data_IF_306072794451
#
_entry.id   IF_306072794451
#
_cell.length_a   1.000
_cell.length_b   1.000
_cell.length_c   1.000
_cell.angle_alpha   90.00
_cell.angle_beta   90.00
_cell.angle_gamma   90.00
#
_symmetry.space_group_name_H-M   'P 1'
#
loop_
_entity.id
_entity.type
_entity.pdbx_description
1 polymer ?
#
# COMPACT_ATOMS: atom_id res chain seq x y z
N UNK A 1 -19.39 -101.85 -31.63
CA UNK A 1 -18.64 -100.90 -30.98
C UNK A 1 -18.70 -99.69 -31.70
N UNK A 2 -18.77 -98.26 -30.94
CA UNK A 2 -19.07 -96.71 -31.35
C UNK A 2 -18.78 -96.42 -32.52
N UNK A 3 -19.13 -95.61 -33.38
CA UNK A 3 -18.78 -94.65 -34.40
C UNK A 3 -18.72 -93.37 -34.11
N UNK A 4 -17.96 -92.68 -32.94
CA UNK A 4 -17.76 -91.07 -32.81
C UNK A 4 -17.92 -89.64 -33.97
N UNK A 5 -18.79 -89.32 -33.79
CA UNK A 5 -18.80 -87.97 -34.91
C UNK A 5 -18.39 -87.01 -33.94
N UNK A 6 -17.58 -86.36 -34.84
CA UNK A 6 -17.06 -85.09 -34.21
C UNK A 6 -17.83 -83.39 -34.82
N UNK A 7 -18.37 -82.80 -33.97
CA UNK A 7 -19.26 -81.52 -34.75
C UNK A 7 -18.33 -80.78 -34.01
N UNK A 8 -17.24 -79.99 -35.00
CA UNK A 8 -16.94 -78.83 -34.90
C UNK A 8 -18.29 -77.85 -34.32
N UNK A 9 -18.10 -76.73 -33.60
CA UNK A 9 -19.28 -75.52 -33.22
C UNK A 9 -18.14 -74.45 -34.18
N UNK A 10 -19.41 -74.09 -35.01
CA UNK A 10 -18.83 -72.55 -35.67
C UNK A 10 -18.92 -71.24 -34.20
N UNK A 11 -18.40 -70.84 -34.21
CA UNK A 11 -18.33 -69.53 -33.38
C UNK A 11 -18.60 -68.38 -34.41
N UNK A 12 -19.69 -67.66 -33.83
CA UNK A 12 -20.75 -66.69 -34.86
C UNK A 12 -19.83 -65.88 -34.28
N UNK A 13 -18.72 -64.73 -35.19
CA UNK A 13 -17.88 -63.78 -35.35
C UNK A 13 -19.12 -62.14 -35.24
N UNK A 14 -18.99 -61.76 -33.90
CA UNK A 14 -19.45 -60.50 -33.93
C UNK A 14 -19.04 -59.09 -34.22
N UNK A 15 -19.81 -58.14 -35.37
CA UNK A 15 -19.37 -57.61 -36.15
C UNK A 15 -17.88 -56.79 -35.84
N UNK A 16 -17.14 -56.61 -36.08
CA UNK A 16 -15.85 -55.52 -35.66
C UNK A 16 -15.91 -54.35 -35.78
N UNK A 17 -17.08 -53.64 -36.84
CA UNK A 17 -17.71 -52.03 -37.14
C UNK A 17 -18.17 -51.80 -35.70
N UNK A 18 -18.45 -52.50 -35.14
CA UNK A 18 -19.70 -52.16 -33.56
C UNK A 18 -18.80 -52.22 -32.34
N UNK A 19 -17.87 -52.78 -32.35
CA UNK A 19 -16.50 -52.73 -31.31
C UNK A 19 -15.79 -51.61 -31.38
N UNK A 20 -14.96 -51.01 -32.50
CA UNK A 20 -14.39 -49.77 -32.66
C UNK A 20 -14.81 -48.98 -32.85
N UNK A 21 -15.87 -48.73 -33.15
CA UNK A 21 -16.84 -46.87 -32.92
C UNK A 21 -17.30 -47.11 -31.41
N UNK A 22 -17.45 -47.75 -30.17
CA UNK A 22 -17.39 -48.02 -28.94
C UNK A 22 -16.16 -47.61 -28.67
N UNK A 23 -15.19 -48.15 -29.10
CA UNK A 23 -13.54 -48.04 -28.52
C UNK A 23 -13.34 -46.50 -28.71
N UNK A 24 -13.96 -46.19 -29.84
CA UNK A 24 -13.93 -44.44 -30.32
C UNK A 24 -14.77 -43.45 -29.87
N UNK A 25 -15.64 -44.03 -29.28
CA UNK A 25 -17.07 -43.40 -28.24
C UNK A 25 -16.14 -43.19 -26.92
N UNK A 26 -15.53 -44.34 -26.67
CA UNK A 26 -14.92 -44.34 -24.70
C UNK A 26 -13.84 -43.44 -24.76
N UNK A 27 -12.92 -43.76 -25.53
CA UNK A 27 -11.78 -42.67 -25.82
C UNK A 27 -11.72 -41.04 -25.97
N UNK A 28 -12.97 -40.91 -26.66
CA UNK A 28 -13.55 -39.55 -26.71
C UNK A 28 -14.10 -38.92 -25.18
N UNK A 29 -14.65 -39.85 -24.67
CA UNK A 29 -15.27 -39.16 -23.01
C UNK A 29 -14.39 -39.00 -22.30
N UNK A 30 -12.98 -40.32 -22.48
CA UNK A 30 -12.22 -40.67 -21.26
C UNK A 30 -11.17 -39.27 -22.00
N UNK A 31 -11.04 -38.71 -22.46
CA UNK A 31 -10.41 -37.22 -22.95
C UNK A 31 -10.62 -36.82 -22.73
N UNK A 32 -11.98 -36.46 -22.88
CA UNK A 32 -12.99 -35.41 -22.71
C UNK A 32 -12.97 -34.94 -20.93
N UNK A 33 -12.85 -36.30 -19.92
CA UNK A 33 -13.42 -36.47 -18.88
C UNK A 33 -12.05 -35.90 -18.32
N UNK A 34 -10.82 -36.26 -19.08
CA UNK A 34 -9.44 -35.91 -18.03
C UNK A 34 -8.91 -34.23 -18.73
N UNK A 35 -9.64 -33.53 -19.77
CA UNK A 35 -9.66 -32.16 -20.23
C UNK A 35 -10.57 -31.45 -18.60
N UNK A 36 -11.88 -31.89 -18.37
CA UNK A 36 -12.55 -31.35 -17.24
C UNK A 36 -12.09 -31.16 -16.02
N UNK A 37 -11.27 -32.74 -15.86
CA UNK A 37 -10.68 -33.16 -14.72
C UNK A 37 -9.36 -32.04 -15.07
N UNK A 38 -8.72 -31.49 -15.33
CA UNK A 38 -7.42 -30.66 -15.39
C UNK A 38 -7.93 -29.24 -15.65
N UNK A 39 -9.34 -28.91 -15.94
CA UNK A 39 -10.03 -27.60 -15.88
C UNK A 39 -10.19 -27.15 -14.77
N UNK A 40 -10.94 -28.51 -13.80
CA UNK A 40 -11.25 -28.34 -12.26
C UNK A 40 -9.81 -28.00 -11.33
N UNK A 41 -8.81 -28.79 -11.57
CA UNK A 41 -8.07 -28.60 -10.97
C UNK A 41 -6.94 -27.23 -10.75
N UNK A 42 -7.25 -26.44 -12.16
CA UNK A 42 -6.68 -25.45 -12.43
C UNK A 42 -7.39 -24.06 -11.93
N UNK A 43 -8.87 -24.96 -12.15
CA UNK A 43 -9.30 -23.52 -10.83
C UNK A 43 -9.55 -23.87 -9.55
N UNK A 44 -9.34 -24.71 -9.08
CA UNK A 44 -8.86 -25.29 -7.81
C UNK A 44 -7.94 -24.26 -7.23
N UNK A 45 -6.31 -24.79 -8.18
CA UNK A 45 -5.26 -23.91 -7.83
C UNK A 45 -5.26 -22.33 -7.74
N UNK A 46 -6.08 -21.86 -8.84
CA UNK A 46 -6.34 -20.71 -8.36
C UNK A 46 -7.33 -19.85 -7.47
N UNK A 47 -8.22 -20.92 -6.90
CA UNK A 47 -8.95 -20.00 -5.82
C UNK A 47 -8.02 -20.68 -4.25
N UNK A 48 -7.42 -21.63 -4.30
CA UNK A 48 -6.07 -21.44 -3.40
C UNK A 48 -5.02 -20.14 -3.15
N UNK A 49 -4.68 -20.30 -4.27
CA UNK A 49 -3.54 -18.82 -4.06
C UNK A 49 -4.25 -17.17 -4.12
N UNK A 50 -5.50 -17.65 -4.59
CA UNK A 50 -6.65 -16.12 -4.02
C UNK A 50 -6.78 -16.20 -2.78
N UNK A 51 -7.00 -16.95 -1.75
CA UNK A 51 -7.15 -17.26 -0.61
C UNK A 51 -6.28 -17.15 0.09
N UNK A 52 -5.03 -17.41 -0.11
CA UNK A 52 -3.64 -17.46 0.70
C UNK A 52 -3.20 -15.54 0.36
N UNK A 53 -3.74 -15.20 -0.76
CA UNK A 53 -2.97 -13.89 -1.10
C UNK A 53 -4.37 -12.69 0.11
N UNK A 54 -5.64 -13.19 0.02
CA UNK A 54 -6.84 -12.51 0.64
C UNK A 54 -6.22 -12.84 2.05
N UNK A 55 -5.57 -14.21 2.58
CA UNK A 55 -5.52 -14.64 3.82
C UNK A 55 -3.95 -13.63 4.76
N UNK A 56 -3.03 -13.19 3.70
CA UNK A 56 -1.73 -12.46 4.06
C UNK A 56 -2.38 -11.21 4.27
N UNK A 57 -3.07 -10.51 2.97
CA UNK A 57 -3.81 -9.45 3.14
C UNK A 57 -4.72 -9.16 4.52
N UNK A 58 -5.47 -9.91 5.04
CA UNK A 58 -5.90 -9.59 6.27
C UNK A 58 -5.24 -9.76 7.13
N UNK A 59 -4.28 -10.44 7.17
CA UNK A 59 -3.02 -10.52 8.35
C UNK A 59 -2.16 -9.16 8.17
N UNK A 60 -2.14 -8.64 7.14
CA UNK A 60 -1.41 -7.08 7.35
C UNK A 60 -2.17 -5.90 7.47
N UNK A 61 -3.48 -5.95 7.16
CA UNK A 61 -4.56 -5.02 8.14
C UNK A 61 -4.72 -5.90 9.33
N UNK A 62 -4.04 -6.41 9.73
CA UNK A 62 -4.71 -6.72 11.63
C UNK A 62 -3.38 -6.32 12.11
N UNK A 63 -2.57 -6.03 11.45
CA UNK A 63 -0.81 -6.08 12.07
C UNK A 63 -0.52 -4.49 11.46
N UNK A 64 -1.48 -3.34 11.42
CA UNK A 64 -1.33 -2.12 11.21
C UNK A 64 -1.81 -1.61 12.22
N UNK A 65 -0.30 -0.95 13.17
CA UNK A 65 -0.18 0.03 14.20
C UNK A 65 -1.07 1.50 14.08
N UNK A 66 -2.43 1.41 15.00
CA UNK A 66 -2.51 2.58 14.64
C UNK A 66 -2.24 3.81 15.76
N UNK A 67 -1.32 4.22 15.56
CA UNK A 67 0.00 5.53 15.47
C UNK A 67 -0.91 6.68 16.49
N UNK A 68 -2.59 6.53 16.49
CA UNK A 68 -3.38 7.22 17.56
C UNK A 68 -3.40 6.31 19.16
N UNK A 69 -2.77 5.41 18.86
CA UNK A 69 -2.85 4.97 20.51
C UNK A 69 -1.20 4.22 20.79
N UNK A 70 -0.45 3.96 19.46
CA UNK A 70 0.80 3.36 19.68
C UNK A 70 2.06 4.46 18.97
N UNK A 71 3.31 4.12 19.80
CA UNK A 71 3.85 5.38 19.41
C UNK A 71 4.68 5.04 18.07
N UNK A 72 5.19 5.64 17.24
CA UNK A 72 5.68 5.20 16.44
C UNK A 72 7.19 4.98 15.96
N UNK A 73 7.51 3.20 16.20
CA UNK A 73 8.94 3.29 16.42
C UNK A 73 9.79 2.71 14.76
N UNK A 74 8.90 2.98 14.03
CA UNK A 74 9.85 2.41 12.58
C UNK A 74 10.46 4.17 11.75
N UNK A 75 11.26 3.53 11.18
CA UNK A 75 12.30 4.40 10.54
C UNK A 75 11.36 4.66 8.96
N UNK A 76 11.78 5.49 8.16
CA UNK A 76 11.35 5.93 6.67
C UNK A 76 12.08 6.58 6.08
N UNK A 77 12.03 6.70 4.89
CA UNK A 77 12.64 7.22 4.02
C UNK A 77 11.59 8.49 3.24
N UNK A 78 12.83 9.75 3.11
CA UNK A 78 12.03 10.63 3.06
C UNK A 78 12.04 11.15 1.81
N UNK A 79 10.42 11.32 1.58
CA UNK A 79 10.36 11.08 -0.14
C UNK A 79 10.39 12.48 -1.03
N UNK A 80 11.70 13.52 -0.27
CA UNK A 80 11.92 14.59 -0.65
C UNK A 80 13.30 14.87 -0.78
N UNK A 81 13.80 14.86 0.05
CA UNK A 81 15.22 14.66 -0.19
C UNK A 81 16.18 13.10 0.30
N UNK A 82 15.21 11.53 0.08
CA UNK A 82 15.70 10.45 0.13
C UNK A 82 16.40 10.05 1.38
N UNK A 83 16.89 10.67 2.21
CA UNK A 83 17.29 10.60 3.73
C UNK A 83 16.57 9.30 4.38
N UNK A 84 17.29 8.29 4.58
CA UNK A 84 16.62 7.27 6.45
C UNK A 84 16.32 8.14 7.58
N UNK A 85 15.37 8.27 8.30
CA UNK A 85 14.64 8.76 9.15
C UNK A 85 14.23 7.87 10.58
N UNK A 86 15.03 7.90 11.01
CA UNK A 86 14.68 7.54 12.64
C UNK A 86 14.30 7.87 13.56
N UNK A 87 13.28 7.10 14.58
CA UNK A 87 12.63 7.85 15.50
C UNK A 87 13.11 8.49 16.42
N UNK A 88 14.81 7.95 16.97
CA UNK A 88 14.99 8.70 18.03
C UNK A 88 15.17 9.78 17.73
N UNK A 89 15.63 10.60 18.66
CA UNK A 89 16.31 11.86 19.07
C UNK A 89 14.49 13.12 18.74
N UNK A 90 13.66 12.51 18.22
CA UNK A 90 12.35 13.18 18.38
C UNK A 90 11.95 14.07 19.48
N UNK A 91 12.15 13.54 20.35
CA UNK A 91 11.58 13.74 21.07
C UNK A 91 10.13 13.61 21.77
N UNK A 92 9.34 12.98 20.97
CA UNK A 92 7.84 12.94 20.80
C UNK A 92 7.41 10.77 20.20
N UNK A 93 6.45 10.41 20.21
CA UNK A 93 6.21 9.14 19.81
C UNK A 93 5.52 9.41 18.46
N UNK A 94 5.75 10.19 17.75
CA UNK A 94 5.43 10.57 16.57
C UNK A 94 6.09 11.35 15.76
N UNK A 95 6.79 11.05 14.32
CA UNK A 95 7.22 12.04 13.71
C UNK A 95 6.61 12.00 12.46
N UNK A 96 6.43 13.39 11.91
CA UNK A 96 5.72 13.39 10.26
C UNK A 96 6.39 14.14 9.29
N UNK A 97 7.18 14.47 9.57
CA UNK A 97 8.05 14.85 8.72
C UNK A 97 9.61 14.51 8.99
N UNK A 98 10.71 15.09 8.09
CA UNK A 98 11.94 15.03 7.82
C UNK A 98 13.01 15.95 9.00
N UNK A 99 13.47 15.71 9.75
CA UNK A 99 14.18 16.85 10.40
C UNK A 99 15.06 17.83 9.47
N UNK A 100 15.75 17.05 8.18
CA UNK A 100 17.00 17.40 7.57
C UNK A 100 16.40 18.43 6.43
N UNK A 101 15.12 18.38 6.20
CA UNK A 101 14.68 18.92 5.12
C UNK A 101 12.69 19.67 5.26
N UNK A 102 12.32 19.13 6.54
CA UNK A 102 11.10 19.54 6.77
C UNK A 102 10.18 18.56 6.54
N UNK A 103 9.85 18.25 4.80
CA UNK A 103 8.97 17.76 4.06
C UNK A 103 8.57 16.79 4.68
N UNK A 104 6.81 16.81 5.13
CA UNK A 104 5.98 15.91 5.75
C UNK A 104 5.46 14.92 4.39
N UNK A 105 4.82 13.85 4.72
CA UNK A 105 3.76 13.25 3.70
C UNK A 105 2.73 13.04 3.76
N UNK A 106 1.98 13.66 2.98
CA UNK A 106 0.32 13.22 3.13
C UNK A 106 0.08 12.22 3.15
N UNK A 107 -0.32 11.30 4.26
CA UNK A 107 -0.41 10.50 4.30
C UNK A 107 -1.82 10.28 5.62
N UNK A 108 -2.04 11.17 6.32
CA UNK A 108 -3.24 11.06 7.07
C UNK A 108 -4.68 11.73 6.40
N UNK A 109 -5.36 10.99 6.83
CA UNK A 109 -7.08 12.08 6.61
C UNK A 109 -7.46 12.62 7.83
N UNK A 110 -7.62 11.73 9.06
CA UNK A 110 -7.38 12.42 10.72
C UNK A 110 -5.49 11.67 11.23
N UNK A 111 -5.13 12.69 11.93
CA UNK A 111 -4.12 12.46 12.88
C UNK A 111 -3.69 10.71 13.26
N UNK A 112 -2.77 10.49 12.73
CA UNK A 112 -2.38 9.25 13.01
C UNK A 112 -3.03 7.67 12.25
N UNK A 113 -3.95 8.08 11.20
CA UNK A 113 -4.76 6.97 10.44
C UNK A 113 -4.03 6.59 9.30
N UNK A 114 -2.60 7.15 9.11
CA UNK A 114 -2.38 6.70 7.73
C UNK A 114 -3.08 6.64 6.41
N UNK A 115 -4.23 6.70 6.55
CA UNK A 115 -5.61 6.29 5.86
C UNK A 115 -5.90 7.52 4.41
N UNK A 116 -4.97 8.31 4.13
CA UNK A 116 -4.96 9.24 3.16
C UNK A 116 -4.36 8.58 2.16
N UNK A 117 -4.98 8.56 0.67
CA UNK A 117 -5.18 8.11 -0.56
C UNK A 117 -3.98 8.76 -1.08
N UNK A 118 -3.41 9.98 -0.94
CA UNK A 118 -3.12 11.11 -1.93
C UNK A 118 -1.50 10.73 -2.05
N UNK A 119 -1.30 10.64 -0.89
CA UNK A 119 0.38 10.29 -0.26
C UNK A 119 1.59 11.28 -1.02
N UNK A 120 0.65 12.87 -1.50
CA UNK A 120 1.60 13.84 -2.25
C UNK A 120 2.19 14.35 -1.09
N UNK A 121 3.42 14.81 -1.47
CA UNK A 121 4.62 15.50 -0.28
C UNK A 121 4.20 16.91 0.33
N UNK A 122 4.18 17.14 1.31
CA UNK A 122 3.95 18.08 2.21
C UNK A 122 4.89 19.13 2.08
N UNK A 123 5.26 20.16 1.58
CA UNK A 123 5.33 21.25 1.61
C UNK A 123 5.94 22.39 3.21
N UNK A 124 7.10 22.32 4.09
CA UNK A 124 6.98 23.44 5.26
C UNK A 124 6.66 24.51 5.06
N UNK A 125 5.55 25.43 4.61
CA UNK A 125 5.22 26.89 4.64
C UNK A 125 5.44 27.31 5.57
N UNK A 126 5.02 27.36 6.42
CA UNK A 126 5.13 28.57 7.75
C UNK A 126 5.71 27.55 8.91
N UNK A 127 5.77 28.44 10.15
CA UNK A 127 5.72 27.78 11.39
C UNK A 127 5.04 28.66 12.26
N UNK A 128 4.11 28.05 13.41
CA UNK A 128 3.35 28.76 14.21
C UNK A 128 3.84 28.58 15.66
N UNK A 129 3.76 29.92 16.70
CA UNK A 129 4.00 29.65 17.56
C UNK A 129 2.96 29.07 18.52
N UNK A 130 3.37 28.31 19.81
CA UNK A 130 2.27 27.95 20.41
C UNK A 130 1.62 28.56 22.25
N UNK A 131 0.70 28.34 22.50
CA UNK A 131 0.80 28.87 23.73
C UNK A 131 1.87 28.20 25.01
N UNK A 132 2.47 26.89 24.73
CA UNK A 132 3.42 26.20 25.34
C UNK A 132 4.42 26.23 25.14
N UNK A 133 5.16 27.70 24.23
CA UNK A 133 6.23 27.78 24.08
C UNK A 133 6.97 27.47 22.88
N UNK A 134 6.42 25.53 22.27
CA UNK A 134 6.78 25.18 21.46
C UNK A 134 6.04 25.71 20.14
N UNK A 135 6.50 25.39 18.96
CA UNK A 135 6.58 25.53 17.35
C UNK A 135 5.98 24.27 16.73
N UNK A 136 5.14 24.42 15.67
CA UNK A 136 4.55 23.68 15.19
C UNK A 136 4.55 23.88 13.49
N UNK A 137 4.72 22.92 12.96
CA UNK A 137 5.36 23.63 11.07
C UNK A 137 3.79 23.27 10.62
N UNK A 138 3.81 24.33 10.08
CA UNK A 138 2.13 24.03 8.36
C UNK A 138 2.94 23.88 7.48
N UNK A 139 2.13 22.53 7.28
CA UNK A 139 2.50 21.96 6.10
C UNK A 139 1.35 21.72 4.58
N UNK A 140 1.75 22.03 3.29
CA UNK A 140 0.40 22.31 2.42
C UNK A 140 0.83 20.95 1.67
N UNK A 141 0.13 20.19 1.44
CA UNK A 141 0.25 18.87 0.12
C UNK A 141 0.42 19.79 -0.67
N UNK A 142 1.55 19.24 -1.90
CA UNK A 142 1.49 19.43 -3.18
C UNK A 142 0.84 18.96 -4.13
N UNK A 143 -0.20 18.00 -3.94
CA UNK A 143 -1.05 17.14 -4.95
C UNK A 143 -2.39 18.31 -4.84
N UNK A 144 -3.07 17.80 -3.52
CA UNK A 144 -4.66 18.32 -2.99
C UNK A 144 -4.63 19.57 -2.10
N UNK A 145 -3.44 20.34 -1.98
CA UNK A 145 -4.08 20.97 -1.21
C UNK A 145 -3.86 21.23 0.40
N UNK A 146 -4.33 20.48 0.97
CA UNK A 146 -4.41 20.41 2.36
C UNK A 146 -3.11 20.67 2.88
N UNK A 147 -4.09 21.18 4.47
CA UNK A 147 -3.12 21.55 5.24
C UNK A 147 -2.62 21.07 6.48
N UNK A 148 -1.42 20.49 6.99
CA UNK A 148 -1.92 19.91 8.82
C UNK A 148 -0.67 20.71 9.04
N UNK A 149 -0.68 20.90 10.46
CA UNK A 149 -0.03 21.29 11.46
C UNK A 149 0.07 20.33 12.12
N UNK A 150 1.64 20.04 12.53
CA UNK A 150 2.50 19.01 12.95
C UNK A 150 3.35 19.89 13.94
N UNK A 151 3.76 19.00 15.08
CA UNK A 151 5.00 19.88 16.57
C UNK A 151 6.01 19.67 15.63
N UNK A 152 6.81 21.18 15.85
CA UNK A 152 8.26 21.16 15.63
C UNK A 152 9.29 19.88 16.93
N UNK A 153 10.11 19.31 15.85
CA UNK A 153 11.06 18.42 16.80
C UNK A 153 11.95 18.70 17.45
N UNK A 154 12.23 18.00 18.66
CA UNK A 154 13.66 18.27 19.23
C UNK A 154 15.32 18.52 18.16
N UNK A 155 15.23 17.76 17.25
CA UNK A 155 16.19 17.50 16.22
C UNK A 155 16.10 18.11 14.92
N UNK A 156 14.64 19.01 14.47
CA UNK A 156 14.49 19.45 13.49
C UNK A 156 15.82 20.43 13.12
N UNK A 157 16.31 20.61 11.74
CA UNK A 157 16.65 21.75 11.58
C UNK A 157 16.82 23.23 12.37
N UNK A 158 17.52 23.79 12.89
CA UNK A 158 17.00 25.53 13.45
C UNK A 158 17.36 26.00 12.73
N UNK A 159 18.02 25.82 11.17
CA UNK A 159 18.71 26.90 10.53
C UNK A 159 17.05 27.29 9.48
N UNK A 160 16.29 25.79 8.99
CA UNK A 160 15.58 26.10 8.05
C UNK A 160 13.87 26.05 8.98
N UNK A 161 14.21 25.59 10.43
CA UNK A 161 12.88 26.38 11.13
C UNK A 161 12.70 27.63 10.96
N UNK A 162 14.05 28.49 11.36
CA UNK A 162 14.29 30.00 11.98
C UNK A 162 13.95 31.10 10.47
N UNK A 163 14.33 30.25 8.91
CA UNK A 163 14.37 30.63 7.73
C UNK A 163 12.87 30.55 7.59
N UNK A 164 12.11 29.73 8.00
CA UNK A 164 10.26 30.08 7.38
C UNK A 164 9.82 30.93 8.17
N UNK A 165 10.23 30.56 9.79
CA UNK A 165 9.64 31.92 10.99
C UNK A 165 9.96 33.94 10.27
N UNK A 166 10.94 33.60 9.78
CA UNK A 166 11.38 35.35 9.39
C UNK A 166 11.41 35.66 8.01
N UNK A 167 10.84 34.68 7.14
CA UNK A 167 10.60 34.26 5.80
C UNK A 167 9.64 35.77 5.14
N UNK A 168 8.34 36.17 6.39
CA UNK A 168 7.51 37.15 6.14
C UNK A 168 8.27 38.37 6.44
N UNK A 169 9.13 38.82 7.39
CA UNK A 169 9.91 40.02 7.48
C UNK A 169 10.55 40.13 6.90
N UNK A 170 11.30 39.15 5.75
CA UNK A 170 12.76 39.24 5.22
C UNK A 170 12.02 39.76 3.62
N UNK A 171 10.68 38.94 3.08
CA UNK A 171 10.16 39.47 1.69
C UNK A 171 8.87 40.09 2.38
N UNK A 172 8.72 41.13 2.47
CA UNK A 172 7.04 41.52 2.87
C UNK A 172 6.60 41.94 2.18
N UNK A 173 5.25 42.03 2.24
CA UNK A 173 4.31 42.49 0.49
C UNK A 173 4.16 44.13 0.00
N UNK A 174 4.58 44.90 0.81
CA UNK A 174 5.77 46.41 0.82
C UNK A 174 6.77 46.75 1.38
N UNK A 175 7.14 47.86 0.82
CA UNK A 175 8.61 48.45 1.72
C UNK A 175 7.86 48.63 2.78
N UNK A 176 8.99 48.21 4.01
CA UNK A 176 9.34 48.63 5.17
C UNK A 176 8.78 50.36 5.71
N UNK A 177 9.47 50.69 4.94
CA UNK A 177 9.78 52.16 5.03
C UNK A 177 8.16 53.03 4.59
N UNK A 178 7.22 52.74 4.65
CA UNK A 178 6.13 52.82 4.24
C UNK A 178 5.72 53.30 6.14
N UNK A 179 5.59 51.99 6.64
CA UNK A 179 5.49 52.03 8.49
C UNK A 179 6.10 53.71 8.87
N UNK A 180 6.76 54.15 8.14
CA UNK A 180 7.16 55.30 9.52
C UNK A 180 6.57 56.07 9.67
N UNK A 181 5.28 56.36 8.63
CA UNK A 181 4.15 57.70 8.46
C UNK A 181 3.48 57.01 9.54
N UNK A 182 2.58 55.57 10.27
CA UNK A 182 2.11 55.71 11.21
C UNK A 182 2.96 55.98 12.42
N UNK A 183 3.75 55.97 12.51
CA UNK A 183 4.83 56.22 14.31
C UNK A 183 4.82 57.83 14.46
N UNK A 184 4.19 58.52 12.98
CA UNK A 184 4.14 60.45 13.50
C UNK A 184 3.21 60.97 13.48
N UNK A 185 2.31 59.93 14.22
CA UNK A 185 1.00 60.23 14.43
C UNK A 185 1.31 60.18 16.07
#
# INVERSE_FOLDING_TARGET
>A
MKNGDMSVKKKAKRPVLQVEKLEQLTSEKTWQAGKKQEQRKKEDAHREDTNRENANRSRSEMNQADYRTEACLESFVCAHCGKEIHPEGAGSNHRNHCPYCLYSLHVDETAGDRKAACHGKMEPIAVVSREDGDWSILHQCKLCGKLNLNRALADDNPILLTSLAVKPLASPPFPLGYLEQYLKE
#
